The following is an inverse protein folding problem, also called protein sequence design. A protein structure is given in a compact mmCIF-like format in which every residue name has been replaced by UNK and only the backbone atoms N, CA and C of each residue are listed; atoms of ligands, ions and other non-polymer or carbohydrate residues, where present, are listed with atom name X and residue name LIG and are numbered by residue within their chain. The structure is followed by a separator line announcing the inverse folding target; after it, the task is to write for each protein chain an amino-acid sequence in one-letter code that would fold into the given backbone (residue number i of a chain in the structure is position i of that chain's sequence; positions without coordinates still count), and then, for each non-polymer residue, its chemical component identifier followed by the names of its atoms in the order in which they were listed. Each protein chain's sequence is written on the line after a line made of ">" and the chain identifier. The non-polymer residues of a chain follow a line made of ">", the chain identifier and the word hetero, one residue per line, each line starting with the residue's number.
data_IF_876462621422
#
_entry.id   IF_876462621422
#
_cell.length_a   1.000
_cell.length_b   1.000
_cell.length_c   1.000
_cell.angle_alpha   90.00
_cell.angle_beta   90.00
_cell.angle_gamma   90.00
#
_symmetry.space_group_name_H-M   'P 1'
#
loop_
_entity.id
_entity.type
_entity.pdbx_description
1 polymer ?
#
# COMPACT_ATOMS: atom_id res chain seq x y z
N UNK A 1 -3.56 -8.93 -5.57
CA UNK A 1 -4.46 -7.49 -5.21
C UNK A 1 -5.07 -6.80 -6.07
N UNK A 2 -6.47 -6.81 -5.59
CA UNK A 2 -7.46 -5.08 -7.22
C UNK A 2 -7.28 -4.09 -6.70
N UNK A 3 -5.99 -3.53 -7.55
CA UNK A 3 -6.09 -2.24 -7.41
C UNK A 3 -6.62 -1.37 -8.50
N UNK A 4 -6.78 -1.86 -9.31
CA UNK A 4 -7.44 -1.04 -10.24
C UNK A 4 -9.33 -1.20 -10.04
N UNK A 5 -9.93 -1.61 -9.44
CA UNK A 5 -11.04 -2.33 -9.10
C UNK A 5 -11.61 -2.66 -7.75
N UNK A 6 -12.51 -1.74 -7.54
CA UNK A 6 -13.40 -1.77 -6.25
C UNK A 6 -13.40 -3.25 -5.53
N UNK A 7 -13.06 -3.93 -4.69
CA UNK A 7 -12.93 -5.19 -4.08
C UNK A 7 -14.48 -5.84 -3.82
N UNK A 8 -15.26 -4.55 -3.41
CA UNK A 8 -16.61 -5.07 -3.43
C UNK A 8 -17.74 -5.16 -4.44
N UNK A 9 -17.59 -3.42 -5.44
CA UNK A 9 -18.50 -3.18 -6.52
C UNK A 9 -18.63 -3.93 -7.50
N UNK A 10 -16.49 -4.20 -7.92
CA UNK A 10 -16.04 -4.50 -8.71
C UNK A 10 -15.98 -3.34 -10.12
N UNK A 11 -16.78 -2.28 -9.93
CA UNK A 11 -16.59 -0.74 -10.79
C UNK A 11 -14.79 -0.33 -10.72
N UNK A 12 -14.86 0.06 -12.02
CA UNK A 12 -12.95 0.71 -12.00
C UNK A 12 -12.91 1.87 -10.59
N UNK A 13 -11.78 1.83 -9.68
CA UNK A 13 -11.34 2.41 -9.04
C UNK A 13 -10.96 4.19 -9.80
N UNK A 14 -11.80 4.75 -10.66
CA UNK A 14 -11.38 6.06 -11.12
C UNK A 14 -11.44 7.26 -10.16
N UNK A 15 -11.81 7.37 -9.02
CA UNK A 15 -11.71 8.37 -7.75
C UNK A 15 -10.58 8.75 -7.36
N UNK A 16 -10.14 9.99 -7.44
CA UNK A 16 -8.60 10.37 -6.53
C UNK A 16 -8.36 9.52 -5.59
N UNK A 17 -9.58 9.86 -4.57
CA UNK A 17 -9.42 9.73 -3.15
C UNK A 17 -10.17 7.97 -2.95
N UNK A 18 -9.41 6.97 -2.22
CA UNK A 18 -9.90 5.70 -2.44
C UNK A 18 -9.79 4.81 -0.95
N UNK A 19 -10.04 4.18 -0.44
CA UNK A 19 -9.60 3.44 0.02
C UNK A 19 -9.17 1.82 -0.18
N UNK A 20 -8.37 1.64 0.97
CA UNK A 20 -7.54 0.22 0.27
C UNK A 20 -7.63 -0.56 1.92
N UNK A 21 -8.88 -1.83 1.31
CA UNK A 21 -9.07 -3.03 2.18
C UNK A 21 -7.67 -3.94 2.27
N UNK A 22 -6.73 -4.43 3.33
CA UNK A 22 -6.19 -5.18 3.43
C UNK A 22 -6.38 -6.82 3.17
N UNK A 23 -7.58 -6.85 4.02
CA UNK A 23 -8.63 -8.28 4.02
C UNK A 23 -8.70 -8.68 2.79
N UNK A 24 -9.08 -7.50 1.95
CA UNK A 24 -9.90 -7.68 0.52
C UNK A 24 -8.91 -7.69 -0.38
N UNK A 25 -7.33 -7.13 0.08
CA UNK A 25 -6.40 -6.83 -0.82
C UNK A 25 -6.54 -6.02 -1.85
N UNK A 26 -7.05 -4.55 -1.78
CA UNK A 26 -8.18 -3.99 -2.68
C UNK A 26 -8.26 -2.70 -2.72
N UNK A 27 -8.38 -2.25 -3.62
CA UNK A 27 -9.14 -0.74 -3.94
C UNK A 27 -10.66 -0.59 -3.16
N UNK A 28 -11.17 0.38 -2.47
CA UNK A 28 -12.48 0.37 -2.26
C UNK A 28 -13.10 1.85 -2.25
N UNK A 29 -14.23 2.36 -3.25
CA UNK A 29 -14.85 3.26 -3.03
C UNK A 29 -15.57 3.63 -1.57
N UNK A 30 -16.02 4.65 -1.44
CA UNK A 30 -16.37 5.16 -0.20
C UNK A 30 -17.30 4.61 0.01
N UNK A 31 -18.47 4.38 -0.74
CA UNK A 31 -19.64 3.96 -0.11
C UNK A 31 -19.74 2.39 -0.19
N UNK A 32 -18.72 1.74 -0.64
CA UNK A 32 -18.27 -0.25 -0.19
C UNK A 32 -17.22 0.25 1.20
N UNK A 33 -17.05 0.85 1.52
CA UNK A 33 -16.44 0.54 3.33
C UNK A 33 -16.91 -0.49 3.91
N UNK A 34 -16.42 -1.61 4.33
CA UNK A 34 -17.30 -2.05 5.50
C UNK A 34 -16.94 -1.72 6.60
N UNK A 35 -17.98 -1.66 7.23
CA UNK A 35 -18.28 -1.29 8.82
C UNK A 35 -16.72 -1.97 9.66
N UNK A 36 -16.65 -3.02 9.26
CA UNK A 36 -15.80 -3.65 10.45
C UNK A 36 -13.81 -3.51 9.54
N UNK A 37 -13.11 -3.02 10.55
CA UNK A 37 -12.40 -2.17 10.48
C UNK A 37 -11.13 -2.97 9.55
N UNK A 38 -10.36 -2.62 8.64
CA UNK A 38 -9.22 -2.86 8.42
C UNK A 38 -8.83 -2.22 7.04
N UNK A 39 -9.08 -1.21 6.85
CA UNK A 39 -8.98 -0.28 5.73
C UNK A 39 -8.34 1.13 5.75
N UNK A 40 -8.11 2.26 5.02
CA UNK A 40 -7.35 3.26 5.33
C UNK A 40 -7.88 4.33 3.96
N UNK A 41 -7.07 5.36 3.80
CA UNK A 41 -7.08 5.82 2.51
C UNK A 41 -5.94 5.81 2.11
N UNK A 42 -6.22 6.09 0.31
CA UNK A 42 -5.29 6.15 -0.31
C UNK A 42 -5.75 6.94 -1.58
N UNK A 43 -4.56 7.59 -2.37
CA UNK A 43 -4.42 8.37 -3.25
C UNK A 43 -4.64 7.44 -4.48
N UNK A 44 -5.34 7.23 -5.57
CA UNK A 44 -5.48 6.43 -6.83
C UNK A 44 -3.90 6.27 -7.68
N UNK A 45 -3.23 7.46 -7.56
CA UNK A 45 -1.84 7.72 -7.91
C UNK A 45 -0.74 6.56 -6.99
N UNK A 46 -1.21 6.57 -6.38
CA UNK A 46 -0.40 5.34 -4.80
C UNK A 46 -0.95 4.00 -5.54
N UNK A 47 -1.95 3.26 -5.96
CA UNK A 47 -2.50 1.83 -6.40
C UNK A 47 -1.99 1.92 -7.77
N UNK A 48 -2.21 2.78 -8.46
CA UNK A 48 -1.99 2.63 -9.83
C UNK A 48 -0.50 2.40 -9.61
N UNK A 49 0.69 3.39 -9.56
CA UNK A 49 1.73 2.59 -9.08
C UNK A 49 2.36 1.54 -8.79
N UNK A 50 1.50 1.23 -7.81
CA UNK A 50 1.97 -0.22 -7.14
C UNK A 50 1.71 -1.42 -8.34
N UNK A 51 0.24 -1.44 -9.15
CA UNK A 51 -0.37 -1.93 -10.26
C UNK A 51 0.93 -1.98 -11.31
N UNK A 52 1.36 -1.28 -12.20
CA UNK A 52 2.50 -0.93 -12.62
C UNK A 52 3.95 -1.62 -12.02
N UNK A 53 4.39 -0.95 -10.82
CA UNK A 53 4.98 -1.94 -10.44
C UNK A 53 5.59 -3.28 -10.37
N UNK A 54 3.84 -3.99 -10.08
CA UNK A 54 3.53 -5.48 -10.02
C UNK A 54 3.95 -5.97 -11.27
N UNK A 55 3.64 -5.40 -12.84
CA UNK A 55 3.76 -5.62 -14.07
C UNK A 55 5.35 -5.12 -14.19
N UNK A 56 5.94 -4.70 -13.95
CA UNK A 56 7.59 -5.01 -14.03
C UNK A 56 7.83 -3.39 -14.73
N UNK A 57 7.09 -2.50 -14.59
CA UNK A 57 7.16 -0.85 -15.24
C UNK A 57 7.79 -0.18 -13.75
N UNK A 58 9.09 -0.30 -13.25
CA UNK A 58 9.52 0.09 -12.11
C UNK A 58 9.71 1.62 -12.64
N UNK A 59 10.43 2.31 -11.73
CA UNK A 59 10.34 3.80 -12.20
C UNK A 59 12.20 4.24 -12.21
N UNK A 60 12.63 4.59 -13.32
CA UNK A 60 14.08 4.97 -13.34
C UNK A 60 14.35 6.36 -12.35
N UNK A 61 13.46 6.78 -12.22
CA UNK A 61 13.95 8.02 -11.12
C UNK A 61 13.11 7.74 -9.72
N UNK A 62 13.95 8.62 -8.97
CA UNK A 62 13.49 8.48 -7.67
C UNK A 62 11.81 9.33 -7.16
N UNK A 63 11.23 8.47 -6.33
CA UNK A 63 10.21 8.18 -6.24
C UNK A 63 9.64 9.81 -5.38
N UNK A 64 8.10 10.62 -5.20
CA UNK A 64 8.62 11.78 -4.90
C UNK A 64 8.05 10.70 -2.97
N UNK A 65 8.50 12.04 -2.35
CA UNK A 65 8.25 11.23 -0.75
C UNK A 65 7.09 10.59 -0.72
N UNK A 66 6.05 11.70 -0.55
CA UNK A 66 4.31 11.34 -0.53
C UNK A 66 3.81 10.33 -0.94
N UNK A 67 4.29 9.59 -2.52
CA UNK A 67 3.67 8.01 -2.51
C UNK A 67 5.05 7.09 -2.13
N UNK A 68 6.51 7.73 -1.83
CA UNK A 68 6.95 6.41 -1.10
C UNK A 68 6.50 6.10 -0.10
N UNK A 69 6.03 7.01 1.06
CA UNK A 69 5.09 7.07 2.30
C UNK A 69 3.86 6.46 2.22
N UNK A 70 3.09 6.59 0.89
CA UNK A 70 1.67 5.62 0.91
C UNK A 70 2.07 4.58 0.55
N UNK A 71 3.06 4.10 -0.36
CA UNK A 71 3.33 2.98 -0.67
C UNK A 71 3.75 1.44 0.26
N UNK A 72 4.67 2.09 1.08
CA UNK A 72 4.69 1.66 2.06
C UNK A 72 3.77 1.56 3.79
N UNK A 73 2.97 2.64 3.84
CA UNK A 73 2.37 2.18 4.33
C UNK A 73 0.82 0.87 4.16
N UNK A 74 0.77 0.79 2.10
CA UNK A 74 0.34 -0.23 1.90
C UNK A 74 0.89 -1.48 2.25
N UNK A 75 2.61 -1.73 1.95
CA UNK A 75 2.78 -2.92 1.91
C UNK A 75 2.94 -3.35 3.49
N UNK A 76 3.18 -2.20 4.39
CA UNK A 76 3.44 -2.75 6.14
C UNK A 76 1.94 -3.26 6.73
N UNK A 77 0.92 -2.46 5.99
CA UNK A 77 -0.27 -3.44 5.82
C UNK A 77 -0.20 -4.30 5.89
N UNK A 78 -0.59 -4.85 4.54
CA UNK A 78 -0.27 -6.36 4.01
C UNK A 78 0.52 -7.52 4.56
N UNK A 79 1.85 -7.05 4.95
CA UNK A 79 2.60 -7.86 5.42
C UNK A 79 2.49 -8.20 6.88
N UNK A 80 2.37 -7.11 7.86
CA UNK A 80 1.34 -7.46 9.03
C UNK A 80 0.30 -8.08 9.17
N UNK A 81 -0.72 -7.86 8.22
CA UNK A 81 -1.89 -8.65 8.09
C UNK A 81 -1.94 -9.82 7.85
N UNK A 82 -0.92 -10.66 7.03
CA UNK A 82 -0.90 -11.71 6.32
C UNK A 82 0.24 -12.67 6.86
N UNK A 83 1.44 -11.79 8.05
CA UNK A 83 2.53 -12.39 8.90
C UNK A 83 1.60 -12.58 10.47
N UNK A 84 0.72 -12.18 10.74
CA UNK A 84 -0.27 -11.68 11.89
C UNK A 84 0.73 -11.69 12.86
N UNK A 85 2.36 -10.92 12.26
CA UNK A 85 3.29 -11.07 13.32
C UNK A 85 4.20 -9.57 12.79
N UNK A 86 5.19 -8.62 13.41
CA UNK A 86 6.12 -7.78 12.97
C UNK A 86 7.17 -8.70 12.35
N UNK A 87 7.86 -8.28 11.23
CA UNK A 87 8.86 -8.81 11.24
C UNK A 87 10.00 -8.72 11.54
N UNK A 88 10.78 -9.03 12.40
CA UNK A 88 12.12 -8.88 13.29
C UNK A 88 13.69 -8.67 12.37
N UNK A 89 13.17 -8.84 11.37
CA UNK A 89 14.06 -8.57 10.31
C UNK A 89 14.39 -7.08 10.12
N UNK A 90 12.73 -6.29 9.73
CA UNK A 90 12.84 -5.10 9.40
C UNK A 90 13.16 -3.95 10.86
N UNK A 91 12.96 -4.82 11.71
CA UNK A 91 13.45 -3.82 13.07
C UNK A 91 15.08 -3.50 12.85
N UNK A 92 15.34 -5.59 12.39
CA UNK A 92 17.34 -5.14 12.36
C UNK A 92 17.43 -4.38 11.36
N UNK A 93 16.87 -4.34 9.76
CA UNK A 93 17.61 -3.21 9.08
C UNK A 93 17.12 -1.62 9.62
N UNK A 94 16.53 -1.26 9.89
CA UNK A 94 16.20 -0.14 10.45
C UNK A 94 17.61 0.47 10.99
N UNK A 95 17.58 -0.28 12.63
CA UNK A 95 18.64 -0.19 13.48
C UNK A 95 20.21 -0.61 12.87
N UNK A 96 20.21 -0.83 11.42
CA UNK A 96 21.75 -1.04 11.20
C UNK A 96 21.84 0.35 9.80
N UNK A 97 20.67 0.14 8.78
CA UNK A 97 20.43 1.34 7.62
C UNK A 97 21.18 2.97 9.03
N UNK A 98 20.01 3.03 9.97
CA UNK A 98 19.83 4.03 10.40
C UNK A 98 21.36 4.35 11.27
N UNK A 99 21.92 3.44 11.99
CA UNK A 99 23.13 3.84 12.81
C UNK A 99 24.22 3.88 11.46
N UNK A 100 24.41 3.43 10.48
CA UNK A 100 25.54 3.36 9.28
C UNK A 100 25.67 4.76 8.74
N UNK A 101 24.07 5.32 8.64
CA UNK A 101 24.37 6.97 8.09
C UNK A 101 24.82 7.81 9.27
N UNK A 102 24.92 7.71 10.23
CA UNK A 102 25.60 8.95 11.29
C UNK A 102 27.10 8.28 11.67
N UNK A 103 27.61 8.14 10.18
CA UNK A 103 29.48 8.52 10.69
C UNK A 103 29.68 9.30 9.39
#
# INVERSE_FOLDING_TARGET
>A
PRLRECGVCRKPAVQPDLFFSVRDGGALHAECRPREERWFAVRRGTLESIARFSEGDMPRESMKRPLVVEIRQVFDACVRFHLERDLKSVKFLRETITSAGAL
#
